data_IF_451452423745
#
_entry.id   IF_451452423745
#
_cell.length_a   1.000
_cell.length_b   1.000
_cell.length_c   1.000
_cell.angle_alpha   90.00
_cell.angle_beta   90.00
_cell.angle_gamma   90.00
#
_symmetry.space_group_name_H-M   'P 1'
#
loop_
_entity.id
_entity.type
_entity.pdbx_description
1 polymer ?
#
# COMPACT_ATOMS: atom_id res chain seq x y z
N UNK A 1 14.63 -20.92 4.55
CA UNK A 1 15.60 -20.05 5.41
C UNK A 1 15.01 -18.95 6.34
N UNK A 2 13.61 -18.92 6.16
CA UNK A 2 12.57 -17.78 6.80
C UNK A 2 13.65 -16.34 6.85
N UNK A 3 14.17 -15.60 6.13
CA UNK A 3 14.49 -14.17 5.54
C UNK A 3 14.40 -13.22 4.44
N UNK A 4 14.17 -14.13 3.08
CA UNK A 4 13.40 -13.49 2.21
C UNK A 4 11.91 -12.94 2.26
N UNK A 5 11.14 -13.50 1.70
CA UNK A 5 9.90 -13.46 1.83
C UNK A 5 8.93 -13.29 3.28
N UNK A 6 9.61 -13.55 4.17
CA UNK A 6 9.78 -13.51 5.51
C UNK A 6 9.75 -11.96 6.13
N UNK A 7 11.13 -11.51 5.57
CA UNK A 7 11.44 -10.20 5.61
C UNK A 7 10.65 -9.50 4.92
N UNK A 8 10.50 -9.40 3.58
CA UNK A 8 9.30 -8.70 3.18
C UNK A 8 8.12 -8.37 3.65
N UNK A 9 7.19 -9.76 4.39
CA UNK A 9 5.95 -9.31 5.05
C UNK A 9 6.42 -8.69 6.28
N UNK A 10 7.25 -8.73 6.59
CA UNK A 10 7.65 -8.00 8.51
C UNK A 10 7.91 -6.50 8.55
N UNK A 11 8.78 -6.00 7.42
CA UNK A 11 9.31 -4.70 6.96
C UNK A 11 7.65 -3.85 6.13
N UNK A 12 7.16 -4.75 5.31
CA UNK A 12 5.64 -4.24 4.77
C UNK A 12 4.48 -3.85 5.85
N UNK A 13 4.25 -5.22 7.11
CA UNK A 13 3.84 -4.64 7.83
C UNK A 13 4.01 -3.25 8.67
N UNK A 14 5.22 -3.73 9.30
CA UNK A 14 5.85 -2.17 9.70
C UNK A 14 5.76 -0.87 9.33
N UNK A 15 5.72 -1.06 8.37
CA UNK A 15 5.97 0.10 7.52
C UNK A 15 4.17 0.88 7.26
N UNK A 16 3.33 -0.33 6.99
CA UNK A 16 1.96 0.27 6.95
C UNK A 16 1.18 0.50 8.21
N UNK A 17 1.70 -0.03 9.61
CA UNK A 17 1.31 0.40 10.87
C UNK A 17 2.36 1.54 11.02
N UNK A 18 3.26 2.01 10.20
CA UNK A 18 3.99 3.32 10.77
C UNK A 18 3.38 4.38 9.90
N UNK A 19 2.50 4.26 8.61
CA UNK A 19 2.22 5.09 7.90
C UNK A 19 1.02 5.55 8.41
N UNK A 20 0.16 4.87 9.04
CA UNK A 20 -0.97 5.10 9.96
C UNK A 20 -0.86 6.60 10.94
N UNK A 21 0.40 6.25 11.79
CA UNK A 21 0.75 7.13 12.65
C UNK A 21 1.45 8.61 12.29
N UNK A 22 2.52 8.20 11.30
CA UNK A 22 3.61 9.17 11.04
C UNK A 22 3.51 9.76 9.61
N UNK A 23 2.73 9.46 8.94
CA UNK A 23 2.28 9.54 7.26
C UNK A 23 4.09 9.46 6.67
N UNK A 24 5.26 8.69 7.12
CA UNK A 24 6.23 8.17 6.63
C UNK A 24 6.69 6.73 6.58
N UNK A 25 7.66 6.30 5.65
CA UNK A 25 8.12 4.82 6.07
C UNK A 25 9.62 5.20 6.06
N UNK A 26 10.47 4.25 6.31
CA UNK A 26 11.73 3.85 6.41
C UNK A 26 12.27 2.66 6.44
N UNK A 27 12.33 2.03 5.03
CA UNK A 27 12.38 0.66 4.48
C UNK A 27 13.95 0.50 4.66
N UNK A 28 15.14 1.37 4.80
CA UNK A 28 16.12 0.95 4.47
C UNK A 28 16.42 1.31 5.77
N UNK A 29 16.25 1.95 6.88
CA UNK A 29 16.33 1.89 8.44
C UNK A 29 16.04 0.57 9.52
N UNK A 30 14.38 0.53 8.43
CA UNK A 30 14.04 -1.06 8.94
C UNK A 30 14.44 -2.07 8.70
N UNK A 31 14.79 -2.68 7.27
CA UNK A 31 15.78 -3.35 6.50
C UNK A 31 17.01 -4.00 7.35
N UNK A 32 17.55 -2.33 7.53
CA UNK A 32 18.84 -2.42 8.58
C UNK A 32 19.15 -2.83 10.04
N UNK A 33 18.12 -2.74 10.55
CA UNK A 33 17.66 -3.48 11.79
C UNK A 33 17.51 -4.65 11.85
N UNK A 34 16.45 -5.01 11.08
CA UNK A 34 15.81 -6.24 11.01
C UNK A 34 17.21 -7.44 10.84
N UNK A 35 18.21 -6.80 10.22
CA UNK A 35 20.03 -7.60 9.47
C UNK A 35 20.86 -7.45 10.69
N UNK A 36 20.42 -6.67 11.88
CA UNK A 36 21.12 -7.02 13.12
C UNK A 36 20.53 -7.81 13.89
N UNK A 37 19.39 -8.44 13.76
CA UNK A 37 18.48 -9.16 14.41
C UNK A 37 18.98 -10.29 13.84
N UNK A 38 18.89 -10.72 12.67
CA UNK A 38 19.10 -11.96 12.02
C UNK A 38 19.43 -11.54 10.41
N UNK A 39 20.63 -12.04 10.17
CA UNK A 39 21.18 -12.33 8.92
C UNK A 39 20.68 -12.34 7.67
N UNK A 40 20.63 -11.33 6.48
CA UNK A 40 20.13 -11.62 5.24
C UNK A 40 18.67 -11.40 5.19
N UNK A 41 17.93 -10.81 6.29
CA UNK A 41 16.43 -9.93 6.14
C UNK A 41 16.28 -9.34 5.00
N UNK A 42 15.32 -9.59 3.93
CA UNK A 42 15.15 -9.56 2.60
C UNK A 42 16.73 -9.57 2.02
N UNK A 43 16.74 -11.02 1.22
CA UNK A 43 17.49 -11.27 0.89
C UNK A 43 18.22 -10.98 -0.88
N UNK A 44 17.11 -10.32 -1.78
CA UNK A 44 17.45 -9.44 -3.00
C UNK A 44 16.86 -8.64 -3.65
N UNK A 45 17.23 -8.07 -4.41
CA UNK A 45 17.43 -6.61 -4.88
C UNK A 45 15.62 -6.45 -5.33
N UNK A 46 15.29 -7.23 -6.04
CA UNK A 46 13.67 -7.29 -6.42
C UNK A 46 12.80 -7.82 -5.14
N UNK A 47 13.16 -8.26 -3.79
CA UNK A 47 12.43 -8.15 -2.74
C UNK A 47 12.46 -6.80 -2.44
N UNK A 48 13.30 -6.43 -2.26
CA UNK A 48 13.47 -4.82 -1.59
C UNK A 48 12.86 -3.94 -2.32
N UNK A 49 12.63 -4.33 -3.88
CA UNK A 49 12.04 -3.36 -4.64
C UNK A 49 10.41 -3.66 -4.63
N UNK A 50 10.25 -4.81 -4.61
CA UNK A 50 8.47 -5.52 -3.95
C UNK A 50 7.90 -4.68 -3.31
N UNK A 51 9.12 -4.29 -1.57
CA UNK A 51 8.07 -4.00 -0.43
C UNK A 51 8.41 -2.36 -0.51
N UNK A 52 8.95 -1.89 -1.58
CA UNK A 52 8.81 -0.23 -2.02
C UNK A 52 7.42 0.00 -3.17
N UNK A 53 6.88 -0.88 -3.91
CA UNK A 53 6.11 -1.04 -4.54
C UNK A 53 4.71 -1.52 -3.68
N UNK A 54 4.69 -2.55 -2.60
CA UNK A 54 3.87 -2.75 -1.89
C UNK A 54 3.31 -2.08 -1.14
N UNK A 55 3.78 -0.95 -0.62
CA UNK A 55 3.71 0.48 0.16
C UNK A 55 3.23 1.71 -0.31
N UNK A 56 3.97 1.66 -1.99
CA UNK A 56 3.53 2.73 -2.55
C UNK A 56 2.42 2.46 -3.21
N UNK A 57 1.27 1.44 -3.43
CA UNK A 57 -0.09 0.37 -3.65
C UNK A 57 -0.46 0.58 -2.47
N UNK A 58 -0.06 0.43 -1.44
CA UNK A 58 -1.38 0.60 -0.25
C UNK A 58 -1.17 2.18 0.22
N UNK A 59 -0.38 3.28 -0.01
CA UNK A 59 -0.13 4.53 0.27
C UNK A 59 -1.57 5.02 -0.96
N UNK A 60 -0.95 4.62 -1.98
CA UNK A 60 -1.99 5.18 -3.26
C UNK A 60 -3.86 4.71 -3.10
N UNK A 61 -3.62 3.72 -2.29
CA UNK A 61 -5.21 2.78 -2.98
C UNK A 61 -6.32 3.29 -1.39
N UNK A 62 -5.19 3.06 -0.49
CA UNK A 62 -5.92 3.00 0.98
C UNK A 62 -6.59 1.81 1.32
N UNK A 63 -7.52 2.20 1.89
CA UNK A 63 -8.70 1.03 1.93
C UNK A 63 -10.33 1.25 1.39
N UNK A 64 -10.03 0.00 0.53
CA UNK A 64 -11.54 0.12 -0.26
C UNK A 64 -12.30 -0.97 0.18
N UNK A 65 -12.02 -1.35 1.05
CA UNK A 65 -12.78 -2.49 1.55
C UNK A 65 -14.74 -2.03 2.48
N UNK A 66 -15.91 -2.54 1.55
CA UNK A 66 -16.93 -2.38 2.56
C UNK A 66 -17.89 -2.83 3.09
N UNK A 67 -17.95 -3.20 4.18
CA UNK A 67 -19.28 -4.40 4.49
C UNK A 67 -20.31 -4.04 3.76
N UNK A 68 -20.80 -5.36 3.65
CA UNK A 68 -22.09 -5.43 2.65
C UNK A 68 -23.20 -4.77 3.12
N UNK A 69 -23.35 -4.74 4.70
CA UNK A 69 -23.76 -3.57 5.06
C UNK A 69 -24.27 -2.38 4.93
N UNK A 70 -22.94 -2.25 4.48
CA UNK A 70 -22.98 -0.41 4.06
C UNK A 70 -23.02 -0.80 2.56
N UNK A 71 -22.43 -1.43 1.72
CA UNK A 71 -22.55 -0.90 0.21
C UNK A 71 -23.58 -0.30 -0.47
N UNK A 72 -24.96 -0.36 0.31
CA UNK A 72 -25.79 0.50 -1.14
C UNK A 72 -25.64 2.23 -0.63
N UNK A 73 -25.22 2.45 0.68
CA UNK A 73 -24.76 3.45 1.56
C UNK A 73 -23.33 4.29 0.58
N UNK A 74 -22.39 3.10 0.40
CA UNK A 74 -21.07 3.59 -0.22
C UNK A 74 -21.38 3.56 -1.74
N UNK A 75 -22.64 2.89 -2.72
CA UNK A 75 -22.42 3.20 -4.04
C UNK A 75 -23.10 4.44 -3.78
N UNK A 76 -24.22 4.75 -2.96
CA UNK A 76 -24.81 6.32 -3.38
C UNK A 76 -23.48 7.60 -3.26
N UNK A 77 -22.90 6.87 -2.49
CA UNK A 77 -21.72 8.03 -1.98
C UNK A 77 -20.49 8.51 -3.53
N UNK A 78 -20.25 7.16 -4.00
CA UNK A 78 -19.64 6.64 -5.04
C UNK A 78 -20.18 7.68 -6.11
N UNK A 79 -21.51 7.41 -6.47
CA UNK A 79 -22.31 8.45 -7.74
C UNK A 79 -21.98 9.99 -7.22
N UNK A 80 -21.74 10.60 -6.05
CA UNK A 80 -22.23 12.21 -5.91
C UNK A 80 -19.96 12.37 -5.79
N UNK A 81 -19.63 13.95 -6.67
CA UNK A 81 -18.85 14.46 -6.60
C UNK A 81 -18.56 14.69 -5.06
N UNK A 82 -17.13 14.33 -4.53
CA UNK A 82 -16.82 14.78 -3.25
C UNK A 82 -16.51 16.38 -3.38
N UNK A 83 -16.49 17.20 -2.52
CA UNK A 83 -16.33 18.30 -1.79
C UNK A 83 -14.58 19.03 -3.08
N UNK A 84 -14.82 19.69 -3.87
CA UNK A 84 -13.43 20.60 -4.18
C UNK A 84 -13.09 19.73 -5.99
N UNK A 85 -13.92 18.69 -5.97
CA UNK A 85 -13.82 17.67 -7.54
C UNK A 85 -15.48 17.50 -7.87
N UNK A 86 -14.95 17.85 -9.79
CA UNK A 86 -16.09 18.09 -10.67
C UNK A 86 -16.58 16.91 -10.91
N UNK A 87 -15.62 15.56 -11.25
CA UNK A 87 -16.16 14.22 -11.52
C UNK A 87 -16.74 13.21 -10.02
N UNK A 88 -17.42 12.03 -10.55
CA UNK A 88 -17.72 11.55 -9.12
C UNK A 88 -16.68 10.71 -8.58
N UNK A 89 -17.13 10.75 -7.33
CA UNK A 89 -16.08 9.86 -6.76
C UNK A 89 -15.81 7.94 -7.42
N UNK A 90 -16.27 7.50 -7.84
CA UNK A 90 -16.66 6.88 -8.91
C UNK A 90 -15.20 6.87 -10.10
N UNK A 91 -15.69 7.89 -10.57
CA UNK A 91 -14.64 8.31 -11.76
C UNK A 91 -13.55 8.13 -10.97
N UNK A 92 -13.29 9.03 -9.82
CA UNK A 92 -11.95 9.29 -9.54
C UNK A 92 -10.99 8.04 -8.83
N UNK A 93 -12.07 7.22 -8.40
CA UNK A 93 -11.49 5.40 -7.89
C UNK A 93 -10.77 5.12 -9.37
N UNK A 94 -12.06 4.69 -10.11
CA UNK A 94 -11.32 4.75 -11.52
C UNK A 94 -10.03 4.82 -11.99
N UNK A 95 -10.09 5.87 -11.85
CA UNK A 95 -8.27 6.98 -12.85
C UNK A 95 -7.46 6.08 -11.85
N UNK A 96 -7.05 6.16 -10.69
CA UNK A 96 -6.27 5.85 -9.72
C UNK A 96 -6.55 3.99 -10.24
N UNK A 97 -7.12 3.70 -10.36
CA UNK A 97 -7.14 1.81 -10.70
C UNK A 97 -6.08 1.91 -12.17
N UNK A 98 -6.23 2.77 -13.15
CA UNK A 98 -6.04 2.80 -14.10
C UNK A 98 -3.75 3.39 -14.64
N UNK A 99 -4.19 4.22 -13.53
CA UNK A 99 -3.11 4.80 -13.31
C UNK A 99 -1.99 3.41 -12.60
N UNK A 100 -2.09 3.02 -11.60
CA UNK A 100 -1.65 1.44 -10.83
C UNK A 100 -1.01 0.72 -12.01
N UNK A 101 -2.02 0.17 -12.96
CA UNK A 101 -1.73 -0.83 -13.82
C UNK A 101 -0.46 -0.43 -14.73
N UNK A 102 -1.13 1.24 -14.87
CA UNK A 102 0.44 1.44 -15.95
C UNK A 102 1.76 1.13 -14.87
N UNK A 103 2.11 1.60 -13.79
CA UNK A 103 3.15 1.70 -12.77
C UNK A 103 3.22 0.53 -12.83
N UNK A 104 2.23 -1.23 -12.40
CA UNK A 104 3.13 -2.24 -12.08
C UNK A 104 3.14 -3.61 -13.70
N UNK A 105 2.74 -2.64 -14.73
CA UNK A 105 2.75 -3.55 -15.96
C UNK A 105 4.08 -3.46 -16.91
N UNK A 106 5.28 -3.00 -16.39
CA UNK A 106 6.42 -3.25 -16.74
C UNK A 106 7.22 -4.26 -15.53
#
# INVERSE_FOLDING_TARGET
>A
AGVGRTGCFIVIDAMLERMKHEKTVDIYGHVTCMRAQRNYMVQTEDQYIFIHEALLEAATCGNTEVPARNLYAHIQKLTQPPPGETVTAMELEFKVTAHLHTYFAH
#
